data_IF_459419918580
#
_entry.id   IF_459419918580
#
_cell.length_a   1.000
_cell.length_b   1.000
_cell.length_c   1.000
_cell.angle_alpha   90.00
_cell.angle_beta   90.00
_cell.angle_gamma   90.00
#
_symmetry.space_group_name_H-M   'P 1'
#
loop_
_entity.id
_entity.type
_entity.pdbx_description
1 polymer ?
#
# COMPACT_ATOMS: atom_id res chain seq x y z
N UNK A 1 11.02 -32.98 -0.50
CA UNK A 1 10.84 -31.32 -1.39
C UNK A 1 9.20 -31.54 -1.03
N UNK A 2 8.81 -30.88 -0.90
CA UNK A 2 7.09 -30.09 -0.48
C UNK A 2 7.32 -28.77 -1.24
N UNK A 3 5.83 -28.28 -1.43
CA UNK A 3 5.39 -27.28 -2.49
C UNK A 3 5.04 -26.23 -1.37
N UNK A 4 4.95 -26.23 -0.10
CA UNK A 4 4.26 -24.97 0.47
C UNK A 4 4.90 -25.28 1.98
N UNK A 5 4.94 -23.85 2.56
CA UNK A 5 5.48 -23.51 3.99
C UNK A 5 5.22 -24.20 5.01
N UNK A 6 3.57 -24.28 5.01
CA UNK A 6 2.93 -24.95 5.79
C UNK A 6 3.27 -26.40 5.45
N UNK A 7 3.28 -26.98 4.93
CA UNK A 7 3.31 -28.76 5.16
C UNK A 7 4.92 -28.56 5.47
N UNK A 8 5.48 -28.11 5.14
CA UNK A 8 7.33 -28.13 5.41
C UNK A 8 6.63 -27.97 6.67
N UNK A 9 6.37 -26.85 7.76
CA UNK A 9 6.03 -26.68 9.13
C UNK A 9 5.39 -28.16 9.60
N UNK A 10 4.30 -28.67 8.67
CA UNK A 10 3.53 -29.89 9.44
C UNK A 10 4.69 -31.00 9.46
N UNK A 11 5.30 -31.37 8.64
CA UNK A 11 6.41 -32.01 8.67
C UNK A 11 7.59 -32.11 9.69
N UNK A 12 8.26 -30.82 10.31
CA UNK A 12 8.78 -30.28 10.95
C UNK A 12 8.38 -30.27 12.37
N UNK A 13 6.83 -30.16 12.64
CA UNK A 13 6.45 -31.29 13.96
C UNK A 13 6.51 -32.53 14.07
N UNK A 14 6.75 -32.92 13.12
CA UNK A 14 6.74 -34.97 13.44
C UNK A 14 8.33 -35.41 13.75
N UNK A 15 9.50 -34.23 14.21
CA UNK A 15 10.48 -34.29 14.43
C UNK A 15 10.70 -34.25 16.25
N UNK A 16 11.44 -35.14 16.97
CA UNK A 16 11.60 -35.16 18.10
C UNK A 16 11.70 -33.41 18.81
N UNK A 17 11.75 -33.22 19.82
CA UNK A 17 12.11 -32.13 20.44
C UNK A 17 13.47 -31.85 20.97
N UNK A 18 14.25 -32.51 20.76
CA UNK A 18 15.58 -32.83 20.44
C UNK A 18 16.36 -32.79 19.10
N UNK A 19 15.34 -32.84 18.23
CA UNK A 19 16.39 -32.75 16.79
C UNK A 19 16.46 -31.85 16.07
N UNK A 20 17.08 -30.92 15.97
CA UNK A 20 17.64 -29.76 15.11
C UNK A 20 16.93 -29.96 13.58
N UNK A 21 16.19 -29.30 12.92
CA UNK A 21 15.66 -29.46 11.31
C UNK A 21 15.78 -28.06 10.70
N UNK A 22 16.46 -28.49 9.56
CA UNK A 22 16.46 -27.35 8.64
C UNK A 22 15.31 -27.38 7.40
N UNK A 23 14.45 -26.32 7.17
CA UNK A 23 13.53 -25.87 6.25
C UNK A 23 14.43 -25.23 5.52
N UNK A 24 14.91 -25.83 4.21
CA UNK A 24 15.58 -25.19 3.25
C UNK A 24 14.54 -24.82 1.85
N UNK A 25 14.35 -23.57 1.59
CA UNK A 25 13.59 -22.64 0.63
C UNK A 25 14.45 -22.62 -0.34
N UNK A 26 13.88 -23.40 -1.54
CA UNK A 26 14.54 -23.33 -3.17
C UNK A 26 14.55 -22.00 -3.42
N UNK A 27 14.67 -21.18 -4.54
CA UNK A 27 14.54 -20.06 -5.50
C UNK A 27 13.72 -19.69 -5.65
N UNK A 28 13.13 -18.61 -5.19
CA UNK A 28 11.48 -17.78 -6.22
C UNK A 28 10.56 -17.15 -4.76
N UNK A 29 9.40 -17.26 -5.11
CA UNK A 29 8.35 -15.99 -4.50
C UNK A 29 7.13 -17.28 -3.70
N UNK A 30 7.39 -17.43 -2.39
CA UNK A 30 6.25 -18.13 -1.94
C UNK A 30 5.21 -16.93 -1.32
N UNK A 31 4.00 -16.67 -2.07
CA UNK A 31 2.68 -16.68 -1.74
C UNK A 31 2.11 -17.43 -0.55
N UNK A 32 2.04 -16.62 0.61
CA UNK A 32 1.15 -16.95 1.95
C UNK A 32 -0.40 -16.96 1.19
N UNK A 33 -1.01 -17.89 1.48
CA UNK A 33 -2.64 -17.68 1.35
C UNK A 33 -3.47 -17.54 2.48
N UNK A 34 -2.64 -17.48 3.82
CA UNK A 34 -2.87 -17.10 5.19
C UNK A 34 -1.94 -17.22 5.76
N UNK A 35 -2.37 -16.25 7.05
CA UNK A 35 -1.02 -15.67 8.05
C UNK A 35 -0.72 -17.43 8.50
N UNK A 36 1.05 -16.92 8.47
CA UNK A 36 1.65 -18.50 8.49
C UNK A 36 2.18 -17.80 10.25
N UNK A 37 1.30 -19.11 10.98
CA UNK A 37 1.28 -18.94 12.61
C UNK A 37 2.68 -19.69 12.99
N UNK A 38 3.31 -19.36 13.93
CA UNK A 38 4.19 -20.28 14.83
C UNK A 38 3.77 -20.50 15.90
N UNK A 39 3.32 -21.85 16.37
CA UNK A 39 2.74 -21.85 17.84
C UNK A 39 4.16 -22.87 18.23
N UNK A 40 3.37 -23.29 20.02
CA UNK A 40 4.36 -23.80 20.70
C UNK A 40 4.67 -25.33 20.10
N UNK A 41 4.24 -25.63 19.26
CA UNK A 41 4.21 -27.08 18.80
C UNK A 41 5.22 -26.98 17.77
N UNK A 42 5.99 -25.68 17.11
CA UNK A 42 6.61 -25.21 16.53
C UNK A 42 7.96 -25.33 17.04
N UNK A 43 7.72 -25.19 18.28
CA UNK A 43 8.85 -24.98 19.27
C UNK A 43 9.76 -26.40 19.57
N UNK A 44 11.37 -26.18 19.61
CA UNK A 44 11.71 -27.25 20.03
C UNK A 44 12.27 -27.05 21.50
N UNK A 45 13.87 -27.82 22.08
CA UNK A 45 14.02 -27.65 23.25
C UNK A 45 15.08 -26.86 23.30
N UNK A 46 15.28 -26.07 24.37
CA UNK A 46 16.94 -24.94 24.67
C UNK A 46 17.84 -25.25 24.03
N UNK A 47 17.92 -26.37 23.29
CA UNK A 47 18.98 -27.15 22.64
C UNK A 47 18.91 -27.50 21.30
N UNK A 48 17.64 -27.43 20.49
CA UNK A 48 17.64 -27.81 19.10
C UNK A 48 16.48 -26.65 18.77
N UNK A 49 16.43 -26.52 17.72
CA UNK A 49 15.89 -25.77 16.71
C UNK A 49 15.24 -26.10 15.57
N UNK A 50 13.92 -25.34 14.89
CA UNK A 50 13.86 -25.13 13.69
C UNK A 50 14.65 -24.13 12.66
N UNK A 51 14.66 -24.22 11.88
CA UNK A 51 15.17 -23.23 10.93
C UNK A 51 15.17 -22.85 9.70
N UNK A 52 14.01 -21.40 9.28
CA UNK A 52 13.82 -21.29 8.11
C UNK A 52 14.76 -21.09 7.26
N UNK A 53 15.41 -20.97 6.43
CA UNK A 53 16.83 -20.68 5.48
C UNK A 53 16.42 -21.09 3.78
N UNK A 54 17.35 -19.68 3.00
CA UNK A 54 16.68 -19.71 1.70
C UNK A 54 18.10 -20.95 1.40
N UNK A 55 17.94 -21.11 0.52
CA UNK A 55 19.21 -22.21 -0.19
C UNK A 55 19.97 -20.99 -0.68
N UNK A 56 19.96 -19.72 -1.82
CA UNK A 56 20.72 -19.17 -2.12
C UNK A 56 20.00 -18.13 -1.57
N UNK A 57 20.86 -16.97 -0.60
CA UNK A 57 20.99 -15.96 0.08
C UNK A 57 20.31 -14.84 -0.87
N UNK A 58 19.00 -14.10 -0.15
CA UNK A 58 19.27 -13.12 -1.44
C UNK A 58 17.83 -13.48 -2.77
N UNK A 59 17.36 -14.46 -2.86
CA UNK A 59 16.68 -15.33 -3.70
C UNK A 59 15.16 -16.35 -3.71
N UNK A 60 15.26 -15.86 -2.43
CA UNK A 60 13.80 -16.41 -1.74
C UNK A 60 12.81 -15.21 -1.06
N UNK A 61 11.56 -14.83 -1.59
CA UNK A 61 10.88 -14.20 -1.26
C UNK A 61 10.14 -14.79 -0.55
N UNK A 62 9.38 -14.19 0.57
CA UNK A 62 8.42 -14.60 1.23
C UNK A 62 7.16 -13.78 1.28
N UNK A 63 5.84 -13.69 0.80
CA UNK A 63 5.05 -12.63 0.34
C UNK A 63 3.92 -13.02 0.98
N UNK A 64 3.22 -12.01 1.80
CA UNK A 64 2.50 -11.63 2.31
C UNK A 64 0.83 -11.28 1.68
N UNK A 65 1.53 -10.71 0.25
CA UNK A 65 0.56 -10.06 -0.78
C UNK A 65 -0.15 -11.41 -1.57
N UNK A 66 -1.50 -10.70 -2.33
CA UNK A 66 -2.04 -11.56 -2.87
C UNK A 66 -1.62 -11.46 -4.75
N UNK A 67 -1.17 -12.05 -5.74
CA UNK A 67 -0.63 -12.38 -6.70
C UNK A 67 -1.84 -11.96 -7.39
N UNK A 68 -2.17 -10.75 -8.14
CA UNK A 68 -3.94 -11.07 -9.23
C UNK A 68 -3.24 -11.12 -10.51
N UNK A 69 -4.26 -12.20 -11.42
CA UNK A 69 -4.06 -12.33 -12.62
C UNK A 69 -5.04 -11.27 -13.78
N UNK A 70 -4.76 -10.46 -14.03
CA UNK A 70 -5.30 -8.95 -14.26
C UNK A 70 -5.47 -8.95 -15.82
N UNK A 71 -6.88 -8.95 -16.83
CA UNK A 71 -6.28 -8.37 -18.13
C UNK A 71 -6.89 -6.83 -17.79
N UNK A 72 -5.66 -6.11 -18.20
CA UNK A 72 -5.97 -4.85 -18.58
C UNK A 72 -6.18 -4.30 -20.07
N UNK A 73 -6.99 -3.22 -19.72
CA UNK A 73 -7.74 -2.64 -20.77
C UNK A 73 -6.76 -0.93 -20.53
N UNK A 74 -6.53 -0.79 -21.97
CA UNK A 74 -6.16 0.81 -21.92
C UNK A 74 -6.89 1.77 -22.22
N UNK A 75 -7.30 2.54 -21.69
CA UNK A 75 -7.93 3.75 -21.26
C UNK A 75 -7.35 5.00 -21.97
N UNK A 76 -8.12 6.42 -21.52
CA UNK A 76 -7.30 7.23 -22.13
C UNK A 76 -6.48 8.12 -21.08
N UNK A 77 -5.65 9.09 -21.03
CA UNK A 77 -4.66 9.35 -20.94
C UNK A 77 -3.10 8.66 -20.21
N UNK A 78 -3.60 7.76 -20.73
CA UNK A 78 -2.11 6.37 -19.94
C UNK A 78 -2.67 5.95 -19.04
N UNK A 79 -4.08 5.53 -18.56
CA UNK A 79 -4.86 5.13 -17.02
C UNK A 79 -4.82 3.72 -17.91
N UNK A 80 -4.49 2.75 -17.24
CA UNK A 80 -5.28 0.98 -17.51
C UNK A 80 -5.92 0.95 -16.50
N UNK A 81 -7.12 0.30 -17.07
CA UNK A 81 -7.77 -0.83 -15.81
C UNK A 81 -7.99 -2.12 -15.92
N UNK A 82 -8.14 -2.70 -14.70
CA UNK A 82 -8.80 -4.22 -14.68
C UNK A 82 -9.58 -4.23 -13.97
N UNK A 83 -10.50 -5.48 -13.82
CA UNK A 83 -10.90 -5.82 -12.89
C UNK A 83 -10.54 -6.93 -11.92
N UNK A 84 -11.36 -6.77 -10.67
CA UNK A 84 -10.68 -7.79 -10.02
C UNK A 84 -12.23 -8.33 -9.57
N UNK A 85 -12.25 -9.50 -9.44
CA UNK A 85 -13.54 -10.65 -9.45
C UNK A 85 -14.11 -11.33 -7.99
N UNK A 86 -12.67 -10.76 -6.97
CA UNK A 86 -12.78 -11.12 -5.88
C UNK A 86 -13.27 -9.51 -4.76
N UNK A 87 -13.95 -9.89 -3.65
CA UNK A 87 -14.40 -8.65 -3.24
C UNK A 87 -13.01 -8.41 -2.21
N UNK A 88 -12.52 -7.73 -2.57
CA UNK A 88 -11.36 -7.26 -1.86
C UNK A 88 -11.10 -5.73 -1.29
N UNK A 89 -10.36 -5.36 -0.10
CA UNK A 89 -9.93 -4.47 0.24
C UNK A 89 -8.39 -4.40 -0.32
N UNK A 90 -8.08 -2.67 -0.78
CA UNK A 90 -6.73 -3.01 -1.06
C UNK A 90 -6.36 -1.98 -0.11
N UNK A 91 -4.63 -2.05 0.48
CA UNK A 91 -4.52 -1.06 1.07
C UNK A 91 -3.10 -0.58 0.32
N UNK A 92 -2.40 -2.08 -0.12
CA UNK A 92 -1.35 -1.56 -1.41
C UNK A 92 -1.14 -2.53 -2.20
N UNK A 93 -0.51 -1.94 -3.75
CA UNK A 93 -0.43 -2.40 -4.76
C UNK A 93 1.38 -2.14 -5.13
N UNK A 94 1.60 -3.25 -5.32
CA UNK A 94 2.72 -3.81 -5.84
C UNK A 94 2.86 -3.96 -7.26
N UNK A 95 3.74 -3.60 -8.42
CA UNK A 95 3.45 -3.71 -9.41
C UNK A 95 5.22 -4.27 -9.86
N UNK A 96 5.67 -5.18 -10.20
CA UNK A 96 7.09 -6.28 -10.60
C UNK A 96 7.92 -5.78 -8.83
N UNK A 97 7.18 -6.51 -7.91
CA UNK A 97 7.67 -6.16 -6.90
C UNK A 97 7.95 -4.69 -6.14
N UNK A 98 7.69 -4.13 -6.64
CA UNK A 98 7.80 -2.13 -6.30
C UNK A 98 6.41 -1.68 -5.79
N UNK A 99 6.31 -1.67 -4.49
CA UNK A 99 5.11 -0.57 -4.26
C UNK A 99 4.92 0.89 -4.76
N UNK A 100 3.34 0.69 -5.50
CA UNK A 100 2.79 2.06 -6.35
C UNK A 100 2.41 2.81 -5.34
N UNK A 101 1.91 3.89 -5.75
CA UNK A 101 1.41 4.95 -4.85
C UNK A 101 -0.05 4.81 -4.89
N UNK A 102 -1.00 5.34 -4.23
CA UNK A 102 -2.30 5.82 -4.27
C UNK A 102 -2.15 7.19 -5.23
N UNK A 103 -3.06 7.23 -5.84
CA UNK A 103 -3.79 7.97 -6.30
C UNK A 103 -3.53 9.57 -5.44
N UNK A 104 -2.96 10.53 -5.82
CA UNK A 104 -2.65 11.91 -4.72
C UNK A 104 -1.95 13.17 -5.22
N UNK A 105 -2.50 14.06 -4.64
CA UNK A 105 -2.00 15.39 -4.54
C UNK A 105 -1.77 16.01 -3.62
N UNK A 106 -0.45 16.66 -3.64
CA UNK A 106 0.62 16.68 -4.46
C UNK A 106 0.75 15.53 -4.90
N UNK A 107 1.18 15.38 -6.70
CA UNK A 107 2.09 14.23 -6.79
C UNK A 107 3.72 14.17 -6.21
N UNK A 108 4.06 12.97 -6.01
CA UNK A 108 4.84 12.13 -5.24
C UNK A 108 6.39 12.90 -6.21
N UNK A 109 6.94 13.34 -5.83
CA UNK A 109 8.21 13.61 -6.56
C UNK A 109 9.83 12.51 -6.12
N UNK A 110 9.96 11.29 -6.79
CA UNK A 110 10.91 10.70 -6.67
C UNK A 110 12.42 11.12 -6.11
N UNK A 111 12.64 10.70 -5.18
CA UNK A 111 14.65 11.16 -4.95
C UNK A 111 14.20 12.31 -4.04
N UNK A 112 13.44 13.23 -4.37
CA UNK A 112 13.64 14.49 -4.07
C UNK A 112 13.22 14.82 -2.00
N UNK A 113 13.27 13.03 -1.34
CA UNK A 113 12.74 13.51 -0.20
C UNK A 113 14.42 13.71 1.20
N UNK A 114 14.45 14.97 1.35
CA UNK A 114 15.75 15.35 2.07
C UNK A 114 15.39 15.50 3.50
N UNK A 115 14.01 15.74 3.99
CA UNK A 115 13.77 15.28 5.30
C UNK A 115 12.24 14.49 5.25
N UNK A 116 12.18 14.49 6.48
CA UNK A 116 10.79 13.96 6.72
C UNK A 116 9.43 14.90 6.22
N UNK A 117 9.59 16.35 6.39
CA UNK A 117 8.64 16.89 5.96
C UNK A 117 8.56 16.75 4.33
N UNK A 118 9.89 16.32 3.59
CA UNK A 118 9.61 16.48 1.97
C UNK A 118 9.33 14.95 1.67
N UNK A 119 9.29 14.01 2.71
CA UNK A 119 8.56 12.89 2.30
C UNK A 119 7.58 12.24 1.75
N UNK A 120 6.51 13.16 2.54
CA UNK A 120 5.70 12.50 2.37
C UNK A 120 4.44 13.64 2.35
N UNK A 121 4.68 14.78 2.68
CA UNK A 121 4.18 16.29 2.50
C UNK A 121 4.29 17.22 1.54
N UNK A 122 5.22 16.57 0.44
CA UNK A 122 6.44 17.50 -0.64
C UNK A 122 5.69 18.28 -1.67
N UNK A 123 5.83 19.46 -1.27
CA UNK A 123 5.27 20.89 -1.75
C UNK A 123 4.39 21.02 -1.65
N UNK A 124 4.21 21.93 -0.74
CA UNK A 124 2.76 22.00 -0.08
C UNK A 124 2.31 23.23 0.42
N UNK A 125 3.23 24.03 0.48
CA UNK A 125 3.10 25.44 0.89
C UNK A 125 3.04 26.35 -0.57
N UNK A 126 1.61 26.81 -0.44
CA UNK A 126 0.99 27.27 -1.37
C UNK A 126 1.99 28.85 -1.34
N UNK A 127 2.72 29.33 -0.20
CA UNK A 127 3.40 29.94 -0.49
C UNK A 127 4.85 29.79 -1.01
N UNK A 128 5.46 28.56 -0.72
CA UNK A 128 6.55 28.24 -1.32
C UNK A 128 6.56 28.03 -2.53
N UNK A 129 5.72 26.78 -3.11
CA UNK A 129 5.79 25.55 -4.21
C UNK A 129 4.98 26.61 -5.11
N UNK A 130 3.89 27.48 -5.21
CA UNK A 130 2.85 28.15 -5.94
C UNK A 130 1.93 26.97 -6.42
N UNK A 131 2.01 26.06 -5.33
CA UNK A 131 1.06 24.83 -5.79
C UNK A 131 -0.68 25.02 -4.89
N UNK A 132 -1.74 24.77 -5.70
CA UNK A 132 -3.04 24.47 -5.05
C UNK A 132 -2.69 24.19 -3.22
N UNK A 133 -3.53 24.22 -3.35
CA UNK A 133 -3.56 23.59 -1.45
C UNK A 133 -4.65 21.91 -1.66
N UNK A 134 -3.77 21.21 -1.18
CA UNK A 134 -4.37 20.13 -1.10
C UNK A 134 -5.84 19.56 -0.59
N UNK A 135 -6.52 20.96 -0.21
CA UNK A 135 -7.89 20.77 0.36
C UNK A 135 -8.63 21.89 0.02
N UNK A 136 -8.16 23.01 -1.12
CA UNK A 136 -8.52 23.70 -2.26
C UNK A 136 -10.24 23.37 -2.23
N UNK A 137 -11.21 24.52 -2.08
CA UNK A 137 -12.51 24.03 -2.57
C UNK A 137 -12.71 23.66 -4.10
N UNK A 138 -12.13 24.53 -5.11
CA UNK A 138 -11.62 24.23 -6.61
C UNK A 138 -11.09 22.84 -6.81
N UNK A 139 -10.43 22.32 -5.52
CA UNK A 139 -10.21 20.72 -5.81
C UNK A 139 -11.01 19.54 -5.38
N UNK A 140 -11.59 20.76 -4.04
CA UNK A 140 -12.65 19.11 -3.37
C UNK A 140 -13.75 19.34 -4.75
N UNK A 141 -14.18 20.26 -5.20
CA UNK A 141 -15.09 20.56 -6.31
C UNK A 141 -15.34 19.62 -7.20
N UNK A 142 -14.05 19.08 -7.71
CA UNK A 142 -14.03 18.43 -8.79
C UNK A 142 -13.99 16.76 -8.53
N UNK A 143 -14.11 15.89 -7.47
CA UNK A 143 -13.80 14.78 -6.97
C UNK A 143 -15.35 14.32 -6.81
N UNK A 144 -15.90 13.57 -7.55
CA UNK A 144 -16.92 13.22 -7.94
C UNK A 144 -17.58 12.37 -6.20
N UNK A 145 -16.53 11.29 -6.05
CA UNK A 145 -16.64 10.75 -4.86
C UNK A 145 -15.15 10.37 -4.26
N UNK A 146 -15.16 11.31 -3.21
CA UNK A 146 -14.16 10.99 -2.59
C UNK A 146 -14.06 10.49 -1.22
N UNK A 147 -15.21 9.50 -1.07
CA UNK A 147 -15.29 8.55 -0.23
C UNK A 147 -14.30 7.57 0.07
N UNK A 148 -13.48 7.25 1.18
CA UNK A 148 -12.54 6.53 1.64
C UNK A 148 -11.35 7.08 1.24
N UNK A 149 -11.11 8.50 0.50
CA UNK A 149 -9.73 8.73 -0.01
C UNK A 149 -9.18 9.27 1.71
N UNK A 150 -7.72 9.35 1.90
CA UNK A 150 -7.26 10.52 3.33
C UNK A 150 -7.24 11.25 2.81
N UNK A 151 -6.91 12.18 4.10
CA UNK A 151 -5.98 13.59 3.85
C UNK A 151 -4.84 13.17 5.48
N UNK A 152 -3.69 13.38 4.64
CA UNK A 152 -2.85 13.25 5.53
C UNK A 152 -2.12 14.52 5.81
N UNK A 153 -1.41 15.13 7.07
CA UNK A 153 -1.13 15.94 7.44
C UNK A 153 -0.44 16.17 8.63
N UNK A 154 0.75 17.18 8.58
CA UNK A 154 1.47 17.16 10.18
C UNK A 154 0.55 17.93 11.04
N UNK A 155 0.85 17.52 12.17
CA UNK A 155 0.60 18.69 13.17
C UNK A 155 0.66 20.04 13.32
N UNK A 156 -0.10 20.84 14.21
CA UNK A 156 0.00 22.31 13.58
C UNK A 156 1.30 22.93 13.87
N UNK A 157 2.42 22.21 15.04
CA UNK A 157 3.01 22.64 16.07
C UNK A 157 4.41 21.53 15.14
N UNK A 158 3.99 20.90 14.37
CA UNK A 158 5.17 19.35 13.62
C UNK A 158 5.22 18.74 14.26
N UNK A 159 4.46 18.02 15.34
CA UNK A 159 4.80 17.43 16.46
C UNK A 159 5.08 16.13 16.01
N UNK A 160 3.92 15.35 14.58
CA UNK A 160 3.61 14.62 13.90
C UNK A 160 3.17 14.27 13.33
N UNK A 161 2.60 13.24 12.53
CA UNK A 161 1.33 13.01 11.54
C UNK A 161 0.12 13.12 12.14
N UNK A 162 -0.75 13.38 11.41
CA UNK A 162 -1.98 12.63 11.76
C UNK A 162 -3.27 12.66 10.41
N UNK A 163 -3.89 11.87 10.54
CA UNK A 163 -4.54 10.69 9.27
C UNK A 163 -5.80 11.00 9.56
N UNK A 164 -7.01 11.41 8.06
CA UNK A 164 -8.43 11.91 8.39
C UNK A 164 -8.89 10.84 6.94
N UNK A 165 -9.89 10.09 7.56
CA UNK A 165 -10.54 9.41 6.26
C UNK A 165 -12.02 10.01 5.76
N UNK A 166 -11.62 10.38 4.38
CA UNK A 166 -13.03 11.40 4.00
C UNK A 166 -14.36 10.26 4.25
N UNK A 167 -15.19 10.76 4.57
CA UNK A 167 -16.44 10.17 5.17
C UNK A 167 -17.16 10.05 3.52
N UNK A 168 -17.02 11.50 2.96
CA UNK A 168 -17.92 11.87 1.66
C UNK A 168 -17.85 13.64 1.61
N UNK A 169 -18.83 14.22 1.09
CA UNK A 169 -19.14 15.81 1.22
C UNK A 169 -20.42 15.87 1.58
N UNK A 170 -20.59 16.53 2.78
CA UNK A 170 -21.46 17.49 3.01
C UNK A 170 -22.60 18.35 2.26
N UNK A 171 -23.96 18.60 2.49
CA UNK A 171 -24.62 19.77 1.17
C UNK A 171 -24.07 20.86 0.43
N UNK A 172 -22.89 21.49 1.27
CA UNK A 172 -21.76 22.58 0.95
C UNK A 172 -20.65 22.14 0.06
N UNK A 173 -20.74 20.95 -0.01
CA UNK A 173 -19.79 20.49 -0.78
C UNK A 173 -18.32 20.55 -0.11
N UNK A 174 -18.66 21.07 1.26
CA UNK A 174 -17.37 20.25 2.24
C UNK A 174 -16.88 19.04 2.20
N UNK A 175 -16.00 18.96 2.86
CA UNK A 175 -15.19 17.48 3.48
C UNK A 175 -16.02 17.01 4.69
N UNK A 176 -16.84 15.80 4.77
CA UNK A 176 -16.69 15.12 6.00
C UNK A 176 -15.41 14.27 6.17
N UNK A 177 -15.14 14.61 7.61
CA UNK A 177 -13.75 13.86 7.83
C UNK A 177 -13.90 13.13 9.31
N UNK A 178 -12.96 12.25 9.39
CA UNK A 178 -12.94 11.49 10.25
C UNK A 178 -11.82 11.21 10.96
N UNK A 179 -11.15 11.22 11.72
CA UNK A 179 -9.68 10.63 12.22
C UNK A 179 -8.94 12.09 13.30
N UNK A 180 -7.81 12.61 13.15
CA UNK A 180 -6.92 13.06 13.50
C UNK A 180 -6.83 13.34 14.63
N UNK A 181 -6.74 12.50 15.76
CA UNK A 181 -6.49 12.39 17.12
C UNK A 181 -5.52 11.71 17.27
N UNK A 182 -4.65 12.72 17.93
CA UNK A 182 -3.41 12.48 18.84
C UNK A 182 -3.53 12.58 20.25
N UNK A 183 -2.95 12.04 20.87
CA UNK A 183 -2.68 11.71 22.41
C UNK A 183 -4.54 11.61 23.15
N UNK A 184 -5.08 10.67 22.46
CA UNK A 184 -7.12 10.79 22.42
C UNK A 184 -7.73 12.19 23.15
N UNK A 185 -7.36 13.20 22.05
CA UNK A 185 -8.00 14.54 21.67
C UNK A 185 -7.65 14.72 19.94
N UNK A 186 -8.57 15.48 19.57
CA UNK A 186 -8.47 15.91 18.58
C UNK A 186 -7.40 17.07 18.36
N UNK A 187 -6.88 17.24 17.44
CA UNK A 187 -5.61 18.39 16.64
C UNK A 187 -5.89 18.75 15.76
N UNK A 188 -5.14 20.29 15.72
CA UNK A 188 -5.08 20.94 14.23
C UNK A 188 -4.69 20.53 13.54
N UNK A 189 -4.84 20.16 11.65
CA UNK A 189 -4.44 20.22 10.81
C UNK A 189 -3.34 21.45 10.64
N UNK A 190 -2.37 20.90 10.27
CA UNK A 190 -1.51 21.90 9.36
C UNK A 190 -1.70 22.39 8.10
N UNK A 191 -1.70 24.12 7.42
CA UNK A 191 -2.58 24.51 6.88
C UNK A 191 -1.84 24.35 5.68
N UNK A 192 -0.56 23.69 6.05
CA UNK A 192 0.89 24.16 4.50
C UNK A 192 1.18 22.00 4.32
N UNK A 193 1.57 21.67 5.20
CA UNK A 193 2.29 20.28 5.33
C UNK A 193 1.00 19.30 5.16
N UNK A 194 0.08 19.05 4.56
CA UNK A 194 -1.22 18.06 3.97
C UNK A 194 -0.63 17.66 2.54
N UNK A 195 -1.70 16.45 2.32
CA UNK A 195 -1.50 15.95 1.28
C UNK A 195 -3.16 14.74 1.46
N UNK A 196 -3.74 14.70 0.02
CA UNK A 196 -4.60 14.00 -0.42
C UNK A 196 -4.01 12.70 -0.84
N UNK A 197 -4.90 11.46 -0.97
CA UNK A 197 -4.77 10.49 -1.52
C UNK A 197 -5.72 9.39 -1.32
N UNK A 198 -5.66 8.48 -2.31
CA UNK A 198 -7.15 7.81 -2.66
C UNK A 198 -8.24 8.33 -3.38
N UNK A 199 -7.57 9.09 -3.88
CA UNK A 199 -8.71 9.94 -5.16
C UNK A 199 -8.52 9.73 -6.17
N UNK A 200 -9.70 9.18 -7.11
CA UNK A 200 -9.96 9.09 -8.52
C UNK A 200 -9.66 9.92 -9.34
N UNK A 201 -9.78 11.33 -9.04
CA UNK A 201 -9.62 12.75 -9.68
C UNK A 201 -8.30 12.80 -9.65
N UNK A 202 -7.07 12.22 -8.79
CA UNK A 202 -5.68 12.73 -8.65
C UNK A 202 -5.12 11.69 -9.13
N UNK A 203 -5.16 10.50 -10.29
CA UNK A 203 -4.49 9.41 -10.95
C UNK A 203 -3.67 10.41 -11.95
N UNK A 204 -3.20 11.12 -12.20
CA UNK A 204 -2.34 11.98 -12.70
C UNK A 204 -1.11 11.69 -12.97
N UNK A 205 -0.35 10.76 -12.17
CA UNK A 205 0.95 10.86 -12.72
C UNK A 205 1.65 8.95 -12.49
N UNK A 206 2.44 9.21 -13.39
CA UNK A 206 3.30 7.11 -13.69
C UNK A 206 3.30 6.72 -12.27
N UNK A 207 2.87 5.45 -11.66
CA UNK A 207 3.18 5.01 -11.07
C UNK A 207 1.75 4.83 -9.61
N UNK A 208 1.07 6.10 -10.43
CA UNK A 208 0.08 5.81 -9.46
C UNK A 208 -1.51 4.95 -9.59
N UNK A 209 -1.79 4.56 -8.51
CA UNK A 209 -3.37 3.22 -8.67
C UNK A 209 -4.57 4.49 -8.03
N UNK A 210 -5.60 3.49 -7.87
CA UNK A 210 -6.47 4.28 -7.48
C UNK A 210 -7.37 2.60 -7.74
N UNK A 211 -8.16 2.28 -6.73
CA UNK A 211 -9.12 1.35 -6.87
C UNK A 211 -10.58 1.78 -6.52
N UNK A 212 -11.40 1.15 -7.46
CA UNK A 212 -12.95 1.54 -7.23
C UNK A 212 -13.80 0.16 -7.35
N UNK A 213 -14.12 0.12 -5.91
CA UNK A 213 -13.91 -0.99 -4.33
C UNK A 213 -16.04 -1.28 -5.43
N UNK A 214 -16.82 -0.78 -5.80
CA UNK A 214 -17.98 -0.33 -5.85
C UNK A 214 -18.21 -1.07 -7.45
N UNK A 215 -17.37 -0.25 -8.52
CA UNK A 215 -16.45 -1.14 -9.62
C UNK A 215 -16.11 -2.42 -9.70
N UNK A 216 -15.11 -2.75 -8.63
CA UNK A 216 -14.35 -3.72 -8.78
C UNK A 216 -13.20 -3.40 -9.42
N UNK A 217 -12.88 -2.18 -9.76
CA UNK A 217 -12.34 -1.71 -10.65
C UNK A 217 -10.83 -1.57 -10.33
N UNK A 218 -9.38 -1.70 -10.68
CA UNK A 218 -8.30 -1.35 -10.67
C UNK A 218 -7.85 -0.22 -11.89
N UNK A 219 -7.26 1.13 -11.40
CA UNK A 219 -6.87 1.72 -12.06
C UNK A 219 -5.30 1.93 -11.65
N UNK A 220 -4.95 2.46 -13.04
CA UNK A 220 -3.57 2.20 -12.57
C UNK A 220 -3.00 3.12 -14.09
N UNK A 221 -1.99 3.60 -13.49
CA UNK A 221 -1.08 4.56 -14.55
C UNK A 221 0.65 4.13 -14.50
N UNK A 222 0.22 3.08 -15.69
CA UNK A 222 2.03 3.02 -15.55
C UNK A 222 3.28 3.75 -15.85
N UNK A 223 4.54 3.57 -15.21
CA UNK A 223 5.66 3.89 -15.73
C UNK A 223 6.02 3.78 -16.61
N UNK A 224 6.93 4.42 -17.55
CA UNK A 224 7.43 4.78 -18.66
C UNK A 224 7.93 3.07 -19.16
N UNK A 225 9.11 2.49 -18.06
CA UNK A 225 9.44 0.99 -18.49
C UNK A 225 8.54 -0.10 -18.48
N UNK A 226 7.29 -0.22 -17.96
CA UNK A 226 6.62 -1.13 -17.71
C UNK A 226 5.72 -1.92 -18.93
N UNK A 227 5.58 -2.97 -19.29
CA UNK A 227 4.91 -3.26 -20.30
C UNK A 227 3.68 -4.35 -19.75
N UNK A 228 2.32 -3.47 -19.78
CA UNK A 228 1.07 -4.33 -18.98
C UNK A 228 0.51 -5.47 -18.78
N UNK A 229 0.61 -6.49 -20.37
CA UNK A 229 0.94 -7.95 -20.75
C UNK A 229 2.08 -8.54 -19.90
N UNK A 230 2.70 -7.64 -19.42
CA UNK A 230 3.94 -9.19 -18.66
C UNK A 230 4.39 -8.21 -16.93
N UNK A 231 3.49 -7.50 -16.24
CA UNK A 231 3.56 -7.00 -15.03
C UNK A 231 3.37 -7.81 -14.37
N UNK A 232 3.81 -8.26 -13.28
CA UNK A 232 3.15 -9.17 -11.90
C UNK A 232 3.01 -8.17 -10.97
N UNK A 233 1.53 -8.15 -10.66
CA UNK A 233 0.63 -7.37 -9.74
C UNK A 233 0.16 -8.02 -8.53
N UNK A 234 0.49 -7.79 -7.52
CA UNK A 234 0.53 -7.82 -6.08
C UNK A 234 -0.13 -7.06 -5.24
N UNK A 235 -1.54 -7.39 -4.41
CA UNK A 235 -2.18 -6.38 -3.38
C UNK A 235 -1.85 -6.76 -1.83
N UNK A 236 -1.96 -6.20 -1.26
CA UNK A 236 -1.88 -6.12 0.32
C UNK A 236 -3.11 -5.61 1.28
#
# INVERSE_FOLDING_TARGET
PVATLAKAQELARRFTSETDVDIVLEDGTYYLPETFVLTVEDSKTYSSKVTYRARNEGKVIISGGWKLDLKWNKGEKGIWSALIDEDVYIDQLYVNGERKRMARYPNAIPGEGRNVYDTWVLNHSVEESGQEDALAQSRIDRWSNPERGYVHTMHNALWGDMHWVIKGKNSDNTLELEGGWQNNRPSSMHTVYRMVENIKEELDAPGEWFYDKQERKLYYMPETSEQMDKVTVEIV
#
